data_IF_501442122148
#
_entry.id   IF_501442122148
#
_cell.length_a   1.000
_cell.length_b   1.000
_cell.length_c   1.000
_cell.angle_alpha   90.00
_cell.angle_beta   90.00
_cell.angle_gamma   90.00
#
_symmetry.space_group_name_H-M   'P 1'
#
loop_
_entity.id
_entity.type
_entity.pdbx_description
1 polymer ?
#
# COMPACT_ATOMS: atom_id res chain seq x y z
N UNK A 1 -48.47 12.84 73.03
CA UNK A 1 -47.21 12.94 72.22
C UNK A 1 -46.93 11.51 71.37
N UNK A 2 -47.05 11.65 70.58
CA UNK A 2 -47.09 10.74 69.45
C UNK A 2 -45.79 10.25 69.03
N UNK A 3 -44.53 9.77 68.64
CA UNK A 3 -43.61 9.85 68.36
C UNK A 3 -43.51 8.53 67.00
N UNK A 4 -43.49 9.20 65.91
CA UNK A 4 -43.77 8.82 64.04
C UNK A 4 -42.15 8.66 64.02
N UNK A 5 -42.09 7.12 64.19
CA UNK A 5 -40.49 6.65 63.27
C UNK A 5 -40.63 6.20 62.10
N UNK A 6 -39.56 7.36 61.66
CA UNK A 6 -39.39 7.49 60.02
C UNK A 6 -38.34 6.22 59.33
N UNK A 7 -38.78 4.92 59.22
CA UNK A 7 -37.98 3.95 58.51
C UNK A 7 -37.38 4.90 57.27
N UNK A 8 -36.20 4.55 56.93
CA UNK A 8 -35.80 5.44 55.43
C UNK A 8 -35.20 3.65 55.31
N UNK A 9 -35.74 3.43 53.70
CA UNK A 9 -35.75 2.38 52.99
C UNK A 9 -34.48 2.82 52.16
N UNK A 10 -33.11 1.96 52.32
CA UNK A 10 -31.93 2.36 50.96
C UNK A 10 -32.44 1.56 50.20
N UNK A 11 -32.70 1.98 49.23
CA UNK A 11 -32.30 1.16 47.95
C UNK A 11 -31.38 1.14 47.43
N UNK A 12 -30.54 0.03 47.65
CA UNK A 12 -28.75 0.23 47.12
C UNK A 12 -29.12 -0.24 45.43
N UNK A 13 -29.32 0.40 44.03
CA UNK A 13 -29.02 0.56 43.04
C UNK A 13 -27.74 -0.37 42.36
N UNK A 14 -27.66 -1.50 42.24
CA UNK A 14 -26.68 -1.98 41.39
C UNK A 14 -26.70 -2.06 40.25
N UNK A 15 -26.02 -0.97 39.57
CA UNK A 15 -25.51 -0.33 38.02
C UNK A 15 -24.73 -1.96 37.69
N UNK A 16 -25.10 -2.84 37.23
CA UNK A 16 -24.53 -3.68 36.77
C UNK A 16 -24.04 -3.33 35.55
N UNK A 17 -22.65 -3.10 35.39
CA UNK A 17 -21.70 -2.68 34.07
C UNK A 17 -21.67 -4.01 33.81
N UNK A 18 -22.61 -4.17 32.56
CA UNK A 18 -21.95 -5.14 31.59
C UNK A 18 -21.12 -4.45 30.57
N UNK A 19 -20.09 -5.29 31.38
CA UNK A 19 -18.54 -5.52 30.48
C UNK A 19 -18.57 -6.07 29.92
N UNK A 20 -18.84 -5.54 28.19
CA UNK A 20 -18.47 -6.46 26.96
C UNK A 20 -17.19 -6.93 27.25
N UNK A 21 -17.31 -8.43 27.00
CA UNK A 21 -15.91 -8.86 27.15
C UNK A 21 -15.82 -9.08 25.83
N UNK A 22 -14.90 -9.06 25.40
CA UNK A 22 -14.33 -9.40 24.00
C UNK A 22 -14.66 -10.74 23.08
N UNK A 23 -15.10 -10.48 22.37
CA UNK A 23 -15.45 -11.78 21.51
C UNK A 23 -14.46 -12.00 21.49
N UNK A 24 -14.41 -14.16 21.81
CA UNK A 24 -13.44 -14.79 21.64
C UNK A 24 -13.26 -15.05 20.04
N UNK A 25 -12.22 -15.47 19.96
CA UNK A 25 -11.89 -15.63 18.66
C UNK A 25 -12.35 -17.06 17.71
N UNK A 26 -12.51 -18.22 18.83
CA UNK A 26 -13.35 -19.16 18.47
C UNK A 26 -14.77 -18.86 17.97
N UNK A 27 -15.57 -18.16 18.91
CA UNK A 27 -17.10 -17.70 18.79
C UNK A 27 -16.95 -16.88 17.15
N UNK A 28 -15.85 -15.99 16.77
CA UNK A 28 -15.72 -15.10 15.49
C UNK A 28 -15.45 -16.58 14.32
N UNK A 29 -15.00 -17.18 14.19
CA UNK A 29 -14.49 -18.47 13.71
C UNK A 29 -15.65 -19.29 13.60
N UNK A 30 -16.72 -19.34 14.38
CA UNK A 30 -18.18 -20.66 14.57
C UNK A 30 -19.05 -19.49 13.77
N UNK A 31 -18.90 -18.35 13.74
CA UNK A 31 -20.56 -17.08 13.13
C UNK A 31 -19.74 -17.26 11.59
N UNK A 32 -18.46 -17.16 11.76
CA UNK A 32 -17.71 -16.72 10.19
C UNK A 32 -18.29 -17.88 9.45
N UNK A 33 -18.54 -19.35 9.79
CA UNK A 33 -18.76 -20.25 9.13
C UNK A 33 -19.78 -19.92 7.78
N UNK A 34 -19.55 -20.36 6.92
CA UNK A 34 -21.03 -20.33 5.73
C UNK A 34 -21.14 -18.96 5.27
N UNK A 35 -20.75 -17.81 6.20
CA UNK A 35 -20.43 -16.62 5.09
C UNK A 35 -19.79 -16.72 3.71
N UNK A 36 -20.27 -15.31 3.49
CA UNK A 36 -19.41 -14.71 2.22
C UNK A 36 -18.73 -13.47 2.48
N UNK A 37 -17.13 -13.36 2.09
CA UNK A 37 -16.46 -12.02 2.54
C UNK A 37 -16.05 -11.73 0.92
N UNK A 38 -16.71 -10.46 0.62
CA UNK A 38 -16.33 -9.60 -0.55
C UNK A 38 -14.51 -8.80 -0.18
N UNK A 39 -13.46 -9.46 -1.11
CA UNK A 39 -11.91 -8.65 -0.86
C UNK A 39 -12.25 -7.98 -2.18
N UNK A 40 -12.06 -7.41 -1.97
CA UNK A 40 -11.63 -6.38 -2.98
C UNK A 40 -10.06 -5.79 -3.32
N UNK A 41 -9.53 -6.36 -4.40
CA UNK A 41 -8.38 -6.08 -4.29
C UNK A 41 -7.57 -6.02 -5.68
N UNK A 42 -6.41 -5.03 -5.36
CA UNK A 42 -5.69 -4.79 -6.60
C UNK A 42 -5.26 -5.69 -7.56
N UNK A 43 -6.23 -5.65 -9.10
CA UNK A 43 -5.78 -7.31 -9.87
C UNK A 43 -4.41 -7.04 -10.75
N UNK A 44 -3.75 -6.09 -10.97
CA UNK A 44 -2.18 -6.13 -11.73
C UNK A 44 -1.31 -6.57 -11.56
N UNK A 45 -1.32 -7.86 -10.61
CA UNK A 45 -0.19 -8.48 -10.64
C UNK A 45 -0.60 -9.96 -10.67
N UNK A 46 -0.32 -11.27 -11.60
CA UNK A 46 -1.26 -12.32 -11.62
C UNK A 46 -0.29 -13.31 -10.60
N UNK A 47 1.03 -13.07 -9.80
CA UNK A 47 1.11 -14.00 -8.91
C UNK A 47 0.33 -13.62 -7.80
N UNK A 48 -0.21 -12.48 -7.52
CA UNK A 48 -0.64 -11.87 -5.93
C UNK A 48 -2.21 -12.54 -6.08
N UNK A 49 -2.63 -12.32 -7.75
CA UNK A 49 -4.29 -13.02 -7.93
C UNK A 49 -3.86 -14.82 -7.79
N UNK A 50 -3.04 -15.41 -8.21
CA UNK A 50 -3.01 -16.69 -7.99
C UNK A 50 -3.02 -17.02 -6.33
N UNK A 51 -2.25 -16.13 -5.67
CA UNK A 51 -1.79 -16.08 -4.02
C UNK A 51 -3.40 -16.06 -3.44
N UNK A 52 -4.28 -15.04 -4.08
CA UNK A 52 -5.92 -14.56 -3.67
C UNK A 52 -6.38 -16.17 -4.14
N UNK A 53 -6.36 -15.97 -5.35
CA UNK A 53 -7.78 -17.32 -5.43
C UNK A 53 -7.10 -18.80 -4.62
N UNK A 54 -6.13 -19.30 -4.51
CA UNK A 54 -5.31 -20.29 -3.04
C UNK A 54 -5.90 -19.80 -1.85
N UNK A 55 -5.60 -18.77 -1.56
CA UNK A 55 -6.30 -18.65 -0.21
C UNK A 55 -7.80 -18.70 -0.02
N UNK A 56 -8.26 -18.32 -1.33
CA UNK A 56 -10.03 -18.40 -1.56
C UNK A 56 -10.28 -19.73 -1.15
N UNK A 57 -9.51 -20.63 -1.77
CA UNK A 57 -9.21 -22.32 -1.60
C UNK A 57 -9.23 -22.78 0.00
N UNK A 58 -8.14 -22.07 0.74
CA UNK A 58 -7.84 -22.54 1.66
C UNK A 58 -9.40 -21.67 2.75
N UNK A 59 -9.99 -20.96 2.49
CA UNK A 59 -10.51 -20.33 3.54
C UNK A 59 -11.97 -21.18 3.13
N UNK A 60 -12.27 -21.73 1.95
CA UNK A 60 -13.28 -22.39 1.69
C UNK A 60 -12.93 -24.20 2.63
N UNK A 61 -11.82 -24.68 2.60
CA UNK A 61 -11.77 -26.24 2.85
C UNK A 61 -11.36 -25.51 4.51
N UNK A 62 -10.78 -25.35 4.96
CA UNK A 62 -10.71 -25.09 6.71
C UNK A 62 -11.30 -24.00 7.34
N UNK A 63 -12.22 -23.25 6.92
CA UNK A 63 -13.19 -22.42 7.61
C UNK A 63 -15.06 -22.84 7.04
N UNK A 64 -14.88 -23.13 6.14
CA UNK A 64 -16.26 -23.04 5.15
C UNK A 64 -16.62 -21.44 5.25
N UNK A 65 -16.15 -20.74 5.10
CA UNK A 65 -15.94 -19.40 4.27
C UNK A 65 -15.83 -19.22 2.54
N UNK A 66 -16.80 -18.64 2.10
CA UNK A 66 -16.84 -18.42 0.56
C UNK A 66 -16.37 -16.95 0.36
N UNK A 67 -14.96 -16.97 0.44
CA UNK A 67 -13.87 -15.37 -0.40
C UNK A 67 -13.96 -15.18 -1.37
N UNK A 68 -14.79 -13.85 -1.76
CA UNK A 68 -15.12 -13.65 -3.29
C UNK A 68 -13.98 -12.81 -3.09
N UNK A 69 -13.34 -12.87 -4.25
CA UNK A 69 -12.40 -11.68 -4.50
C UNK A 69 -12.58 -11.05 -5.65
N UNK A 70 -12.53 -9.98 -5.38
CA UNK A 70 -12.96 -8.92 -6.40
C UNK A 70 -11.76 -8.04 -7.23
N UNK A 71 -11.31 -8.39 -8.35
CA UNK A 71 -10.15 -7.96 -8.80
C UNK A 71 -10.33 -6.19 -9.61
N UNK A 72 -9.87 -5.22 -8.75
CA UNK A 72 -9.86 -3.81 -8.35
C UNK A 72 -8.65 -3.33 -9.88
N UNK A 73 -9.15 -2.29 -11.22
CA UNK A 73 -7.83 -1.67 -11.44
C UNK A 73 -7.02 -1.05 -10.23
N UNK A 74 -8.00 -0.26 -9.73
CA UNK A 74 -7.77 0.90 -8.78
C UNK A 74 -8.14 0.94 -7.68
N UNK A 75 -7.81 0.96 -6.55
CA UNK A 75 -8.72 1.07 -5.15
C UNK A 75 -9.69 2.09 -4.76
N UNK A 76 -9.11 3.27 -5.45
CA UNK A 76 -10.19 3.80 -5.44
C UNK A 76 -11.23 3.71 -5.82
N UNK A 77 -12.11 2.52 -6.95
CA UNK A 77 -13.06 2.55 -7.46
C UNK A 77 -14.20 1.94 -6.20
N UNK A 78 -13.29 0.97 -4.96
CA UNK A 78 -13.79 0.53 -4.13
C UNK A 78 -14.06 1.64 -2.96
N UNK A 79 -13.55 2.29 -2.59
CA UNK A 79 -13.44 3.61 -2.19
C UNK A 79 -15.10 4.60 -2.55
N UNK A 80 -14.84 4.87 -3.86
CA UNK A 80 -16.42 5.79 -4.12
C UNK A 80 -17.50 4.44 -4.20
N UNK A 81 -17.69 3.17 -3.74
CA UNK A 81 -18.41 2.31 -3.83
C UNK A 81 -18.64 2.51 -2.80
N UNK A 82 -18.36 2.29 -1.25
CA UNK A 82 -18.34 2.34 -0.04
C UNK A 82 -19.09 3.76 0.24
N UNK A 83 -18.38 5.00 -0.09
CA UNK A 83 -18.83 6.39 -0.02
C UNK A 83 -20.39 6.29 -0.85
N UNK A 84 -20.34 5.52 -1.49
CA UNK A 84 -21.81 5.83 -2.26
C UNK A 84 -22.90 5.03 -1.61
N UNK A 85 -22.80 4.05 -0.73
CA UNK A 85 -23.62 3.20 -0.15
C UNK A 85 -23.59 3.40 1.13
N UNK A 86 -22.70 3.89 1.63
CA UNK A 86 -23.03 5.26 3.21
C UNK A 86 -23.93 6.30 2.94
N UNK A 87 -23.73 6.89 1.27
CA UNK A 87 -24.52 8.14 1.49
C UNK A 87 -25.78 7.99 1.00
N UNK A 88 -25.95 6.90 0.53
CA UNK A 88 -27.48 5.68 0.33
C UNK A 88 -28.20 5.21 1.73
N UNK A 89 -27.31 5.27 2.62
CA UNK A 89 -28.10 4.95 4.01
C UNK A 89 -27.44 3.56 4.04
N UNK A 90 -27.05 2.81 3.52
CA UNK A 90 -26.47 1.54 3.64
C UNK A 90 -25.32 0.99 5.02
N UNK A 91 -25.69 0.53 5.86
CA UNK A 91 -25.25 0.49 7.09
C UNK A 91 -24.69 -1.33 7.41
N UNK A 92 -25.10 -2.07 6.29
CA UNK A 92 -25.17 -3.32 6.27
C UNK A 92 -25.63 -4.25 4.86
N UNK A 93 -24.93 -5.25 4.89
CA UNK A 93 -24.92 -5.57 3.43
C UNK A 93 -23.97 -4.81 2.37
N UNK A 94 -23.12 -4.42 2.57
CA UNK A 94 -22.44 -3.15 1.70
C UNK A 94 -22.04 -4.82 0.79
N UNK A 95 -21.22 -4.00 -0.75
CA UNK A 95 -20.70 -4.65 -1.24
C UNK A 95 -18.70 -4.78 -1.35
N UNK A 96 -18.55 -4.33 -0.21
CA UNK A 96 -17.40 -4.81 0.21
C UNK A 96 -16.89 -4.79 1.84
N UNK A 97 -16.62 -6.06 2.05
CA UNK A 97 -15.96 -6.62 3.44
C UNK A 97 -14.53 -6.29 3.58
N UNK A 98 -14.12 -6.71 3.09
CA UNK A 98 -12.35 -6.36 2.79
C UNK A 98 -11.50 -5.72 1.64
N UNK A 99 -11.01 -4.70 1.87
CA UNK A 99 -10.26 -4.42 1.11
C UNK A 99 -8.23 -3.92 1.11
N UNK A 100 -7.95 -4.74 -0.07
CA UNK A 100 -6.58 -4.08 -0.16
C UNK A 100 -6.57 -2.63 -0.41
N UNK A 101 -5.54 -1.74 0.88
CA UNK A 101 -6.04 -0.71 0.55
C UNK A 101 -4.65 0.10 1.52
N UNK A 102 -4.17 1.50 0.96
CA UNK A 102 -2.87 2.27 1.28
C UNK A 102 -3.32 3.61 0.95
N UNK A 103 -2.23 4.38 1.76
CA UNK A 103 -1.86 5.91 1.80
C UNK A 103 -3.45 6.54 1.75
N UNK A 104 -3.84 7.40 0.32
CA UNK A 104 -4.69 8.52 0.38
C UNK A 104 -5.78 7.84 0.46
N UNK A 105 -6.41 6.65 -0.28
CA UNK A 105 -7.38 5.98 -0.33
C UNK A 105 -7.50 5.43 1.55
N UNK A 106 -6.85 4.95 1.86
CA UNK A 106 -6.67 4.78 3.68
C UNK A 106 -7.28 6.15 4.00
N UNK A 107 -6.69 6.93 3.93
CA UNK A 107 -7.16 8.61 4.38
C UNK A 107 -8.29 9.01 4.32
N UNK A 108 -8.74 8.71 2.83
CA UNK A 108 -10.71 9.23 3.00
C UNK A 108 -11.22 8.48 3.47
N UNK A 109 -11.03 6.77 3.26
CA UNK A 109 -12.13 5.77 4.32
C UNK A 109 -12.10 6.61 5.90
N UNK A 110 -11.04 6.59 6.38
CA UNK A 110 -10.40 6.85 7.52
C UNK A 110 -11.57 8.30 8.15
N UNK A 111 -10.49 8.83 7.32
CA UNK A 111 -11.74 10.65 7.56
C UNK A 111 -13.31 10.53 7.57
N UNK A 112 -14.02 9.96 6.37
CA UNK A 112 -14.82 10.01 6.62
C UNK A 112 -15.94 8.56 7.69
N UNK A 113 -14.75 7.89 8.86
CA UNK A 113 -15.06 7.23 9.65
C UNK A 113 -15.53 5.99 9.23
N UNK A 114 -15.42 5.68 7.77
CA UNK A 114 -16.15 4.40 7.00
C UNK A 114 -15.01 2.83 7.33
N UNK A 115 -14.22 3.28 8.12
CA UNK A 115 -13.64 1.65 8.84
C UNK A 115 -14.11 1.26 10.08
N UNK A 116 -14.09 -0.46 10.26
CA UNK A 116 -14.22 -0.76 11.69
C UNK A 116 -12.56 -1.02 11.82
N UNK A 117 -12.51 -0.34 13.33
CA UNK A 117 -11.23 0.32 13.99
C UNK A 117 -10.57 -0.73 15.03
N UNK A 118 -9.82 -1.39 15.83
CA UNK A 118 -9.19 -1.27 16.78
C UNK A 118 -9.14 -3.41 16.99
N UNK A 119 -9.45 -4.11 15.38
CA UNK A 119 -9.69 -5.13 15.40
C UNK A 119 -7.71 -6.06 15.06
N UNK A 120 -7.15 -5.43 14.54
CA UNK A 120 -6.33 -5.55 13.22
C UNK A 120 -5.42 -6.49 14.47
N UNK A 121 -5.00 -6.25 15.73
CA UNK A 121 -3.92 -5.79 16.69
C UNK A 121 -4.52 -7.15 17.67
N UNK A 122 -6.02 -7.02 17.43
CA UNK A 122 -6.67 -8.57 18.22
C UNK A 122 -6.52 -9.73 17.97
N UNK A 123 -6.12 -10.03 16.76
CA UNK A 123 -6.07 -11.20 15.89
C UNK A 123 -5.26 -11.63 16.45
N UNK A 124 -5.24 -13.46 16.75
CA UNK A 124 -4.29 -14.13 17.08
C UNK A 124 -2.75 -14.18 16.53
N UNK A 125 -3.02 -13.88 15.26
CA UNK A 125 -2.15 -14.03 14.53
C UNK A 125 -1.03 -12.58 14.16
N UNK A 126 -1.54 -11.92 15.10
CA UNK A 126 -0.70 -10.64 15.08
C UNK A 126 0.85 -11.01 15.49
N UNK A 127 0.74 -11.81 16.83
CA UNK A 127 2.05 -11.99 17.01
C UNK A 127 3.75 -12.44 16.07
N UNK A 128 3.30 -12.53 14.99
CA UNK A 128 3.99 -13.06 14.19
C UNK A 128 4.13 -12.03 13.14
N UNK A 129 3.52 -10.72 12.96
CA UNK A 129 3.74 -9.32 12.21
C UNK A 129 5.16 -8.84 13.09
N UNK A 130 5.85 -8.52 11.67
CA UNK A 130 7.33 -7.82 11.95
C UNK A 130 7.24 -6.38 12.01
N UNK A 131 7.09 -5.73 13.92
CA UNK A 131 6.61 -4.34 14.24
C UNK A 131 7.60 -3.88 14.01
N UNK A 132 8.82 -4.22 13.15
CA UNK A 132 10.22 -3.08 13.00
C UNK A 132 9.68 -2.61 11.98
N UNK A 133 8.57 -3.07 11.05
CA UNK A 133 8.08 -1.91 10.03
C UNK A 133 6.99 -1.27 10.34
N UNK A 134 6.31 -0.38 9.70
CA UNK A 134 5.20 0.55 10.28
C UNK A 134 3.80 0.20 9.81
N UNK A 135 4.12 -1.07 10.66
CA UNK A 135 2.45 -1.62 10.59
C UNK A 135 1.32 -1.34 11.60
N UNK A 136 1.69 -0.21 11.80
CA UNK A 136 0.62 0.20 12.76
C UNK A 136 0.33 1.87 12.20
N UNK A 137 0.91 1.89 10.82
CA UNK A 137 1.07 3.46 10.15
C UNK A 137 1.04 3.22 8.41
N UNK A 138 -0.02 3.98 8.17
CA UNK A 138 0.07 3.92 6.25
C UNK A 138 0.33 5.12 5.90
N UNK A 139 1.38 5.43 5.28
CA UNK A 139 1.98 6.87 4.79
C UNK A 139 2.24 7.64 5.76
N UNK A 140 2.12 7.22 7.04
CA UNK A 140 2.68 8.15 8.61
C UNK A 140 1.02 8.53 8.98
N UNK A 141 -0.40 7.80 8.29
CA UNK A 141 -1.61 8.11 8.73
C UNK A 141 -1.12 6.45 10.30
N UNK A 142 -1.79 7.03 11.41
CA UNK A 142 -2.12 5.90 12.25
C UNK A 142 -3.29 4.88 11.96
N UNK A 143 -3.12 3.88 11.47
CA UNK A 143 -3.90 2.54 11.36
C UNK A 143 -5.14 2.64 12.34
N UNK A 144 -4.89 3.15 13.73
CA UNK A 144 -6.06 2.83 15.00
C UNK A 144 -6.33 1.48 14.77
N UNK A 145 -5.62 0.31 14.37
CA UNK A 145 -6.60 -0.91 14.20
C UNK A 145 -7.40 -1.03 13.30
N UNK A 146 -7.70 -0.63 12.12
CA UNK A 146 -8.40 -0.66 11.19
C UNK A 146 -7.42 -1.60 10.20
N UNK A 147 -6.49 -1.81 10.02
CA UNK A 147 -5.81 -1.97 9.23
C UNK A 147 -4.79 -3.55 9.84
N UNK A 148 -4.57 -4.72 8.61
CA UNK A 148 -3.97 -5.87 9.26
C UNK A 148 -2.88 -5.93 8.14
N UNK A 149 -1.64 -5.92 8.44
CA UNK A 149 -0.77 -6.10 7.43
C UNK A 149 -0.56 -7.53 6.53
N UNK A 150 -0.52 -7.43 5.56
CA UNK A 150 -0.42 -9.23 4.60
C UNK A 150 0.30 -9.05 3.72
N UNK A 151 1.00 -8.14 3.60
CA UNK A 151 2.29 -8.39 2.12
C UNK A 151 3.30 -6.91 3.21
N UNK A 152 4.34 -6.89 1.62
CA UNK A 152 5.35 -5.74 1.62
C UNK A 152 5.37 -5.51 0.22
N UNK A 153 5.68 -4.42 -0.13
CA UNK A 153 6.49 -3.73 -1.45
C UNK A 153 7.59 -2.66 -1.14
N UNK A 154 8.56 -2.61 -1.96
CA UNK A 154 9.51 -1.68 -2.10
C UNK A 154 9.35 -1.34 -3.51
N UNK A 155 9.99 0.08 -3.65
CA UNK A 155 9.99 0.52 -5.01
C UNK A 155 11.46 0.23 -5.13
N UNK A 156 11.62 -0.31 -6.82
CA UNK A 156 12.63 -1.61 -6.84
C UNK A 156 12.85 -1.28 -8.51
N UNK A 157 14.36 -0.85 -8.88
CA UNK A 157 14.90 -0.61 -10.20
C UNK A 157 14.82 -2.28 -10.96
N UNK A 158 14.42 -2.34 -11.89
CA UNK A 158 15.20 -3.69 -13.25
C UNK A 158 15.72 -3.13 -14.15
N UNK A 159 17.05 -4.05 -14.24
CA UNK A 159 18.05 -3.47 -15.45
C UNK A 159 18.56 -5.06 -15.71
N UNK A 160 19.38 -5.10 -16.63
CA UNK A 160 19.94 -6.29 -17.33
C UNK A 160 21.43 -5.55 -17.17
N UNK A 161 22.06 -7.21 -16.70
CA UNK A 161 23.61 -7.17 -16.83
C UNK A 161 24.45 -6.75 -18.27
N UNK A 162 23.60 -7.34 -19.27
CA UNK A 162 24.32 -6.46 -20.36
C UNK A 162 24.74 -5.21 -20.87
N UNK A 163 23.30 -4.49 -20.48
CA UNK A 163 23.17 -3.17 -20.47
C UNK A 163 24.05 -2.01 -19.34
N UNK A 164 23.80 -2.81 -18.08
CA UNK A 164 23.81 -1.92 -16.71
C UNK A 164 24.42 -2.99 -16.35
N UNK A 165 25.73 -3.25 -16.34
CA UNK A 165 26.52 -4.27 -15.07
C UNK A 165 26.74 -3.68 -13.88
N UNK A 166 27.10 -2.32 -13.69
CA UNK A 166 27.27 -1.45 -12.69
C UNK A 166 25.55 -0.58 -12.51
N UNK A 167 24.93 -1.21 -11.72
CA UNK A 167 24.02 -0.04 -11.06
C UNK A 167 24.02 0.94 -10.60
N UNK A 168 22.92 2.78 -10.70
CA UNK A 168 23.20 3.90 -10.24
C UNK A 168 23.16 3.52 -8.73
N UNK A 169 23.95 3.66 -8.13
CA UNK A 169 23.91 3.76 -6.25
C UNK A 169 22.40 4.74 -5.49
N UNK A 170 22.95 5.52 -6.28
CA UNK A 170 22.43 7.27 -5.79
C UNK A 170 21.75 7.89 -6.91
N UNK A 171 20.71 8.88 -6.18
CA UNK A 171 19.99 10.02 -7.40
C UNK A 171 21.17 10.27 -8.15
N UNK A 172 22.59 10.85 -7.76
CA UNK A 172 23.90 11.64 -8.58
C UNK A 172 24.06 10.53 -9.42
N UNK A 173 24.43 9.03 -9.25
CA UNK A 173 24.69 8.24 -10.04
C UNK A 173 23.81 7.78 -10.99
N UNK A 174 22.51 8.24 -10.61
CA UNK A 174 21.46 7.95 -12.05
C UNK A 174 21.51 8.63 -12.98
N UNK A 175 21.65 10.08 -12.81
CA UNK A 175 22.10 11.14 -13.19
C UNK A 175 23.42 11.25 -14.07
N UNK A 176 24.19 10.62 -13.32
CA UNK A 176 25.30 10.37 -14.39
C UNK A 176 25.27 9.07 -15.20
N UNK A 177 24.74 8.05 -14.74
CA UNK A 177 24.05 7.09 -15.97
C UNK A 177 23.00 7.62 -16.95
N UNK A 178 22.50 8.61 -16.71
CA UNK A 178 21.68 9.14 -17.38
C UNK A 178 21.90 9.96 -18.97
N UNK A 179 23.05 10.66 -18.45
CA UNK A 179 24.01 11.43 -19.26
C UNK A 179 25.00 10.36 -20.13
N UNK A 180 25.43 8.80 -19.81
CA UNK A 180 26.02 8.43 -20.45
C UNK A 180 25.17 7.35 -21.16
N UNK A 181 24.02 7.45 -20.81
CA UNK A 181 22.94 6.57 -22.06
C UNK A 181 22.03 7.25 -21.99
N UNK A 182 21.32 8.24 -23.02
CA UNK A 182 21.02 9.61 -23.35
C UNK A 182 19.67 8.57 -23.83
N UNK A 183 18.25 8.59 -23.59
CA UNK A 183 17.31 8.16 -23.54
C UNK A 183 16.68 6.97 -23.65
N UNK A 184 17.56 6.11 -22.21
CA UNK A 184 17.62 4.99 -21.86
C UNK A 184 17.22 4.96 -20.49
N UNK A 185 16.70 6.03 -19.42
CA UNK A 185 16.03 5.95 -18.67
C UNK A 185 14.77 6.59 -19.02
N UNK A 186 13.70 6.06 -17.93
CA UNK A 186 12.86 6.53 -18.00
C UNK A 186 11.68 6.55 -16.50
N UNK A 187 10.48 6.73 -16.51
CA UNK A 187 9.96 6.06 -15.17
C UNK A 187 8.33 6.54 -15.72
N UNK A 188 7.13 6.33 -14.75
CA UNK A 188 5.64 5.99 -15.12
C UNK A 188 5.50 7.20 -14.97
N UNK A 189 4.45 8.13 -15.76
CA UNK A 189 3.98 9.47 -15.22
C UNK A 189 2.86 8.99 -14.32
N UNK A 190 2.78 10.62 -13.45
CA UNK A 190 1.98 10.62 -12.25
C UNK A 190 0.72 10.73 -13.24
N UNK A 191 -0.22 10.43 -12.47
CA UNK A 191 -0.65 9.75 -11.13
C UNK A 191 -0.45 8.59 -11.11
N UNK A 192 0.50 7.59 -12.05
CA UNK A 192 0.71 6.28 -11.45
C UNK A 192 1.46 6.54 -10.14
N UNK A 193 1.14 5.43 -9.50
CA UNK A 193 1.52 5.03 -8.14
C UNK A 193 3.20 4.72 -8.28
N UNK A 194 4.05 3.87 -9.11
CA UNK A 194 5.01 3.50 -8.94
C UNK A 194 5.83 5.42 -10.15
N UNK A 195 5.24 5.80 -10.64
CA UNK A 195 6.15 7.13 -10.97
C UNK A 195 6.31 7.90 -10.47
N UNK A 196 4.69 8.22 -9.26
CA UNK A 196 4.80 9.42 -7.95
C UNK A 196 5.60 8.49 -7.20
N UNK A 197 5.88 7.80 -6.88
CA UNK A 197 6.69 7.07 -5.67
C UNK A 197 8.08 6.91 -6.12
N UNK A 198 8.32 7.13 -7.19
CA UNK A 198 9.91 7.37 -7.72
C UNK A 198 10.24 9.39 -7.91
N UNK A 199 9.63 9.79 -7.73
CA UNK A 199 9.56 11.09 -7.50
C UNK A 199 9.94 11.33 -6.44
N UNK A 200 8.92 10.98 -5.46
CA UNK A 200 9.09 10.80 -3.37
C UNK A 200 10.35 10.08 -3.20
N UNK A 201 11.05 9.07 -4.16
CA UNK A 201 12.29 8.69 -3.71
C UNK A 201 13.32 9.65 -3.89
N UNK A 202 13.36 10.34 -4.96
CA UNK A 202 14.23 10.98 -5.33
C UNK A 202 14.25 12.48 -4.42
N UNK A 203 12.91 12.77 -4.20
CA UNK A 203 12.51 14.05 -2.65
C UNK A 203 13.36 13.71 -1.61
N UNK A 204 13.19 13.03 -1.05
CA UNK A 204 13.46 11.97 0.25
C UNK A 204 15.16 11.94 0.24
N UNK A 205 15.80 11.35 -1.34
CA UNK A 205 16.83 11.57 -0.98
C UNK A 205 17.66 12.68 -1.70
N UNK A 206 17.17 13.85 -1.92
CA UNK A 206 17.66 15.08 -2.51
C UNK A 206 17.84 16.05 -1.54
N UNK A 207 16.27 16.37 -0.82
CA UNK A 207 16.01 17.31 0.25
C UNK A 207 16.99 17.15 1.55
N UNK A 208 17.31 18.51 2.17
CA UNK A 208 18.03 18.53 3.25
C UNK A 208 17.38 18.52 4.62
N UNK A 209 16.25 18.16 4.35
CA UNK A 209 14.38 18.12 5.33
C UNK A 209 14.05 17.23 5.06
N UNK A 210 13.96 16.21 4.74
CA UNK A 210 13.46 14.91 4.99
C UNK A 210 11.64 15.03 5.98
N UNK A 211 12.18 15.31 7.30
CA UNK A 211 11.30 15.33 8.40
C UNK A 211 9.99 16.33 7.98
N UNK A 212 10.27 17.56 6.68
CA UNK A 212 9.19 18.24 6.62
C UNK A 212 7.85 17.58 5.87
N UNK A 213 8.35 16.58 4.70
CA UNK A 213 7.67 15.69 4.27
C UNK A 213 6.64 14.45 4.77
N UNK A 214 6.53 14.32 6.11
CA UNK A 214 5.83 13.90 7.30
C UNK A 214 4.44 14.81 7.66
N UNK A 215 5.12 16.10 7.15
CA UNK A 215 4.03 17.01 7.56
C UNK A 215 3.15 17.83 6.82
N UNK A 216 1.75 18.02 7.17
CA UNK A 216 1.31 18.37 5.66
C UNK A 216 2.24 19.87 5.25
N UNK A 217 1.90 20.26 3.93
CA UNK A 217 2.55 21.40 3.10
C UNK A 217 2.42 22.54 4.05
N UNK A 218 3.61 23.46 4.10
CA UNK A 218 3.31 25.01 4.88
C UNK A 218 3.95 26.26 3.91
N UNK A 219 4.96 26.85 3.90
CA UNK A 219 5.55 28.08 3.81
C UNK A 219 6.72 27.71 2.83
N UNK A 220 7.32 26.61 3.89
CA UNK A 220 8.67 25.98 3.40
C UNK A 220 8.71 24.72 2.53
N UNK A 221 7.39 24.67 1.85
CA UNK A 221 7.40 23.45 0.70
C UNK A 221 7.96 23.86 -0.57
N UNK A 222 7.71 24.91 -0.88
CA UNK A 222 8.97 24.96 -1.89
C UNK A 222 10.27 24.77 -1.66
N UNK A 223 10.94 25.50 -0.66
CA UNK A 223 12.47 24.94 -0.50
C UNK A 223 12.87 23.97 -0.11
N UNK A 224 11.47 23.23 0.62
CA UNK A 224 11.66 21.27 1.10
C UNK A 224 12.05 20.28 -0.76
N UNK A 225 11.24 21.16 -1.50
CA UNK A 225 11.07 20.40 -3.00
C UNK A 225 11.99 21.21 -4.13
N UNK A 226 12.60 22.35 -3.90
CA UNK A 226 13.53 23.06 -4.96
C UNK A 226 14.65 21.63 -5.20
N UNK A 227 15.16 21.22 -4.38
CA UNK A 227 16.21 19.86 -4.83
C UNK A 227 15.19 19.07 -5.75
N UNK A 228 14.47 18.65 -5.82
CA UNK A 228 13.98 17.93 -6.75
C UNK A 228 13.46 18.32 -7.74
N UNK A 229 13.24 19.54 -8.56
CA UNK A 229 12.80 20.39 -9.74
C UNK A 229 13.70 20.89 -10.09
N UNK A 230 14.94 21.09 -9.73
CA UNK A 230 16.35 21.18 -10.27
C UNK A 230 17.17 19.83 -10.73
N UNK A 231 17.05 19.02 -10.01
CA UNK A 231 17.04 17.86 -10.26
C UNK A 231 16.96 16.98 -11.64
N UNK A 232 15.41 17.40 -11.56
CA UNK A 232 14.63 17.04 -12.67
C UNK A 232 14.57 18.02 -14.21
N UNK A 233 14.61 19.18 -13.90
CA UNK A 233 15.20 20.41 -15.02
C UNK A 233 16.36 19.43 -15.50
N UNK A 234 17.45 19.19 -14.61
CA UNK A 234 18.25 18.50 -15.30
C UNK A 234 18.30 16.81 -16.20
N UNK A 235 17.61 16.18 -15.26
CA UNK A 235 17.47 15.29 -16.04
C UNK A 235 16.35 14.52 -16.60
N UNK A 236 15.25 15.18 -17.21
CA UNK A 236 14.23 14.99 -17.73
C UNK A 236 14.78 15.11 -19.40
N UNK A 237 15.54 15.98 -19.74
CA UNK A 237 16.33 16.34 -21.14
C UNK A 237 16.62 14.47 -21.70
N UNK A 238 17.19 14.02 -20.66
CA UNK A 238 18.35 12.77 -20.78
C UNK A 238 17.32 11.46 -20.86
N UNK A 239 16.07 11.74 -20.64
CA UNK A 239 15.26 10.82 -20.32
C UNK A 239 14.28 10.27 -22.00
N UNK A 240 14.32 8.98 -21.94
CA UNK A 240 13.57 8.33 -22.97
C UNK A 240 12.25 9.45 -23.97
N UNK A 241 12.76 10.04 -25.18
CA UNK A 241 11.92 10.48 -25.89
C UNK A 241 12.05 12.39 -25.11
N UNK A 242 13.49 12.31 -24.67
CA UNK A 242 14.14 13.76 -24.71
C UNK A 242 12.65 14.09 -22.99
N UNK A 243 11.93 13.52 -22.46
CA UNK A 243 11.17 13.59 -21.58
C UNK A 243 9.80 14.15 -21.66
N UNK A 244 9.73 14.10 -23.59
CA UNK A 244 8.26 15.07 -24.29
C UNK A 244 7.07 13.75 -23.87
N UNK A 245 7.69 12.56 -23.27
CA UNK A 245 7.22 11.16 -23.16
C UNK A 245 7.29 10.81 -22.01
N UNK A 246 6.72 9.75 -21.90
CA UNK A 246 6.22 9.24 -20.38
C UNK A 246 5.69 7.71 -20.63
N UNK A 247 6.41 6.61 -20.22
CA UNK A 247 5.87 5.32 -19.88
C UNK A 247 4.36 5.26 -19.26
N UNK A 248 2.91 4.71 -19.56
CA UNK A 248 2.11 4.96 -18.53
C UNK A 248 2.06 4.01 -17.65
N UNK A 249 2.70 3.08 -17.45
CA UNK A 249 2.82 2.11 -16.56
C UNK A 249 4.11 1.51 -16.25
N UNK A 250 3.96 0.64 -14.93
CA UNK A 250 5.67 -0.36 -15.41
C UNK A 250 5.43 -1.44 -16.32
N UNK A 251 4.37 -1.69 -16.47
CA UNK A 251 4.33 -3.15 -17.69
C UNK A 251 4.74 -2.66 -18.89
N UNK A 252 4.49 -1.62 -19.26
CA UNK A 252 5.00 -0.51 -19.98
C UNK A 252 6.52 -0.41 -20.27
N UNK A 253 7.07 0.00 -18.86
CA UNK A 253 8.60 -0.11 -18.64
C UNK A 253 9.26 -1.17 -19.01
N UNK A 254 8.79 -2.50 -18.90
CA UNK A 254 9.11 -3.77 -18.84
C UNK A 254 9.28 -4.19 -20.09
N UNK A 255 7.86 -3.73 -20.92
CA UNK A 255 8.40 -4.16 -22.35
C UNK A 255 9.56 -3.07 -23.05
N UNK A 256 9.95 -1.69 -22.72
CA UNK A 256 10.70 -1.14 -23.25
C UNK A 256 12.18 -2.11 -22.64
N UNK A 257 12.24 -2.37 -21.42
CA UNK A 257 13.53 -2.68 -21.27
C UNK A 257 14.11 -4.24 -21.50
N UNK A 258 12.46 -5.33 -22.10
CA UNK A 258 12.74 -6.18 -22.74
C UNK A 258 13.42 -5.89 -24.18
N UNK A 259 12.92 -4.57 -25.01
CA UNK A 259 13.23 -4.91 -26.50
C UNK A 259 14.60 -3.89 -26.09
N UNK A 260 14.86 -3.34 -25.18
CA UNK A 260 16.69 -2.52 -24.79
C UNK A 260 16.12 -1.18 -25.39
N UNK A 261 15.36 -0.40 -25.63
CA UNK A 261 14.47 1.01 -25.47
C UNK A 261 14.57 1.59 -24.45
N UNK A 262 14.52 0.94 -23.09
CA UNK A 262 15.17 1.38 -21.96
C UNK A 262 15.37 0.53 -21.51
N UNK A 263 17.29 0.98 -20.67
CA UNK A 263 17.63 0.14 -19.41
C UNK A 263 17.25 -0.06 -18.23
N UNK A 264 16.77 1.07 -17.57
CA UNK A 264 16.09 0.64 -16.38
C UNK A 264 14.24 0.62 -16.75
N UNK A 265 13.63 -0.30 -15.61
CA UNK A 265 12.08 -0.21 -15.51
C UNK A 265 12.55 -0.10 -13.90
N UNK A 266 10.88 -0.23 -13.48
CA UNK A 266 10.60 0.55 -12.35
C UNK A 266 9.19 -0.77 -11.84
N UNK A 267 9.41 -0.89 -10.73
CA UNK A 267 8.24 -1.47 -9.63
C UNK A 267 8.34 -1.35 -8.46
N UNK A 268 6.90 -2.19 -7.66
CA UNK A 268 7.34 -2.32 -6.31
C UNK A 268 7.27 -3.23 -5.75
N UNK A 269 7.75 -4.45 -6.71
CA UNK A 269 8.23 -6.07 -6.10
C UNK A 269 9.19 -6.39 -6.50
N UNK A 270 10.02 -6.00 -5.55
CA UNK A 270 11.28 -6.76 -5.48
C UNK A 270 12.10 -8.17 -6.13
N UNK A 271 10.70 -9.48 -6.27
CA UNK A 271 11.18 -10.57 -6.78
C UNK A 271 10.24 -10.09 -8.57
N UNK A 272 9.75 -8.92 -8.67
CA UNK A 272 9.36 -9.17 -10.36
C UNK A 272 10.45 -9.39 -11.37
N UNK A 273 11.36 -8.87 -11.20
CA UNK A 273 12.56 -9.46 -12.64
C UNK A 273 12.90 -10.26 -12.04
N UNK A 274 12.91 -11.41 -10.89
CA UNK A 274 13.36 -13.16 -11.06
C UNK A 274 11.62 -13.73 -11.77
N UNK A 275 10.36 -12.98 -11.16
CA UNK A 275 9.38 -13.76 -11.87
C UNK A 275 9.07 -13.58 -13.16
N UNK A 276 9.51 -12.34 -13.75
CA UNK A 276 9.25 -11.93 -15.04
C UNK A 276 10.31 -13.09 -16.31
N UNK A 277 11.30 -13.31 -15.65
CA UNK A 277 12.84 -13.52 -16.21
C UNK A 277 12.31 -15.31 -15.93
N UNK A 278 11.32 -15.94 -15.34
CA UNK A 278 10.82 -17.35 -14.96
C UNK A 278 9.61 -17.51 -16.21
N UNK A 279 9.02 -16.83 -16.36
CA UNK A 279 8.20 -17.05 -17.25
C UNK A 279 7.99 -16.56 -18.80
N UNK A 280 9.44 -15.86 -19.22
CA UNK A 280 10.03 -15.37 -20.50
C UNK A 280 9.77 -14.31 -20.50
N UNK A 281 9.25 -13.42 -19.88
CA UNK A 281 9.06 -11.77 -20.32
C UNK A 281 10.21 -10.78 -20.30
N UNK A 282 10.76 -11.41 -19.74
CA UNK A 282 11.99 -10.79 -19.35
C UNK A 282 13.48 -11.56 -20.17
N UNK A 283 14.95 -10.68 -20.12
CA UNK A 283 15.58 -11.54 -20.91
C UNK A 283 16.01 -12.24 -19.16
N UNK A 284 17.08 -13.30 -19.59
CA UNK A 284 17.58 -14.24 -18.07
C UNK A 284 18.69 -13.43 -17.88
N UNK A 285 19.37 -12.07 -18.06
CA UNK A 285 20.06 -11.27 -17.50
C UNK A 285 19.79 -10.29 -16.89
N UNK A 286 17.99 -9.55 -16.68
CA UNK A 286 17.72 -9.03 -16.26
C UNK A 286 17.55 -9.36 -14.11
N UNK A 287 17.91 -8.03 -13.71
CA UNK A 287 17.59 -8.28 -12.31
C UNK A 287 17.20 -7.01 -11.62
N UNK A 288 17.33 -7.38 -10.27
CA UNK A 288 16.23 -5.92 -9.47
C UNK A 288 17.98 -5.37 -8.74
N UNK A 289 17.76 -4.41 -8.39
CA UNK A 289 18.50 -3.23 -7.59
C UNK A 289 17.69 -2.07 -7.14
N UNK A 290 18.47 -1.22 -5.58
CA UNK A 290 17.59 -0.19 -5.04
C UNK A 290 19.11 0.73 -5.26
N UNK A 291 19.16 2.17 -4.63
CA UNK A 291 19.46 2.94 -4.24
C UNK A 291 20.38 2.22 -2.69
N UNK A 292 21.86 2.50 -2.48
CA UNK A 292 22.29 2.22 -1.74
C UNK A 292 22.10 2.21 -0.21
N UNK A 293 21.26 3.85 -0.02
CA UNK A 293 20.74 4.26 1.10
C UNK A 293 19.26 3.75 1.81
N UNK A 294 18.89 3.10 0.63
CA UNK A 294 17.40 2.36 1.01
C UNK A 294 16.46 3.08 -0.55
N UNK A 295 15.11 2.24 -0.18
CA UNK A 295 14.08 2.60 -0.84
C UNK A 295 12.96 2.78 -0.37
N UNK A 296 11.74 3.64 -0.94
CA UNK A 296 10.56 3.42 -0.37
C UNK A 296 10.16 2.15 -0.45
N UNK A 297 9.72 1.84 0.96
CA UNK A 297 8.67 0.82 0.83
C UNK A 297 7.80 1.22 2.03
N UNK A 298 6.47 0.22 1.68
CA UNK A 298 5.12 0.29 1.82
C UNK A 298 5.11 -0.93 2.57
N UNK A 299 4.50 -1.33 3.98
CA UNK A 299 3.06 -2.27 3.92
C UNK A 299 1.81 -2.41 3.24
N UNK A 300 1.54 -3.68 2.91
CA UNK A 300 0.34 -3.62 2.13
C UNK A 300 -0.81 -3.91 3.24
N UNK A 301 -1.74 -3.46 3.59
CA UNK A 301 -3.07 -3.76 4.49
C UNK A 301 -3.83 -4.03 3.91
N UNK A 302 -5.04 -4.69 4.57
CA UNK A 302 -6.24 -5.37 4.04
C UNK A 302 -6.92 -4.92 5.14
#
# INVERSE_FOLDING_TARGET
>A
MRRVRFCAFLTSLLLATSAFAAESWQSIQQQATGQTVWFNAWGGDEAVNRYLDWVSGEMKTHYAINLKIVHLADAADAVKRIQTEHAAGRSSNGSVDLLWVNGENFRNLKAANLLLTGWAQTLPNWRYVDTRKPVTEDFAIPTDGAESPWGGAQLTFIARKASTPTPPADPHALLVYARQHPGKVSYPRPPDFTGTAFLEQLLLALTAHPEALKNAPDRTFAQVTAPLWDYLDTLHPLLWREGNDFPPSPARMDTLLASGSLNLSLTFNPAHAMQKVASGELPADSYSFGFLKGMIGNVHFV
#
